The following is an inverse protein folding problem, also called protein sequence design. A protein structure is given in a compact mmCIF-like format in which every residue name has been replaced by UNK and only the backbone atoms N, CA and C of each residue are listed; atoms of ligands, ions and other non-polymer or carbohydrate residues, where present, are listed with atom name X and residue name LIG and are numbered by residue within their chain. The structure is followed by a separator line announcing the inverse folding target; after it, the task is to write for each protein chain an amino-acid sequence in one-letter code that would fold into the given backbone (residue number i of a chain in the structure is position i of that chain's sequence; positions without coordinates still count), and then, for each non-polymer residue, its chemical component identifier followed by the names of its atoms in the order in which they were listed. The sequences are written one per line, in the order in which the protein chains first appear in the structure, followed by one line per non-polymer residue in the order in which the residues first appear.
data_IF_303834900247
#
_entry.id   IF_303834900247
#
_cell.length_a   1.000
_cell.length_b   1.000
_cell.length_c   1.000
_cell.angle_alpha   90.00
_cell.angle_beta   90.00
_cell.angle_gamma   90.00
#
_symmetry.space_group_name_H-M   'P 1'
#
loop_
_entity.id
_entity.type
_entity.pdbx_description
1 polymer ?
#
# COMPACT_ATOMS: atom_id res chain seq x y z
N UNK A 1 -28.74 -58.46 1.41
CA UNK A 1 -28.68 -57.09 0.16
C UNK A 1 -29.46 -55.87 0.47
N UNK A 2 -28.89 -55.28 1.23
CA UNK A 2 -28.76 -53.85 1.58
C UNK A 2 -28.39 -52.93 0.28
N UNK A 3 -29.32 -51.85 -0.36
CA UNK A 3 -29.10 -51.18 -1.31
C UNK A 3 -28.80 -49.97 -0.65
N UNK A 4 -27.48 -49.19 -0.26
CA UNK A 4 -26.29 -48.42 -0.09
C UNK A 4 -27.07 -47.32 -1.20
N UNK A 5 -27.87 -46.07 -0.98
CA UNK A 5 -28.47 -45.04 -1.85
C UNK A 5 -26.97 -43.95 -1.99
N UNK A 6 -26.38 -43.75 -3.22
CA UNK A 6 -25.79 -42.61 -3.16
C UNK A 6 -25.81 -41.45 -2.55
N UNK A 7 -24.95 -41.24 -1.96
CA UNK A 7 -24.87 -39.48 -1.40
C UNK A 7 -24.35 -39.02 -2.97
N UNK A 8 -25.39 -38.32 -3.30
CA UNK A 8 -24.84 -37.35 -4.18
C UNK A 8 -24.07 -35.83 -4.17
N UNK A 9 -22.68 -36.11 -4.20
CA UNK A 9 -21.64 -35.09 -4.41
C UNK A 9 -22.00 -33.91 -5.24
N UNK A 10 -22.69 -32.97 -5.12
CA UNK A 10 -22.93 -31.93 -5.94
C UNK A 10 -21.70 -30.94 -5.38
N UNK A 11 -20.74 -31.05 -6.76
CA UNK A 11 -19.69 -30.79 -6.52
C UNK A 11 -19.23 -29.27 -5.73
N UNK A 12 -18.15 -29.04 -4.97
CA UNK A 12 -17.50 -27.91 -4.47
C UNK A 12 -17.46 -26.43 -5.50
N UNK A 13 -17.83 -26.60 -6.59
CA UNK A 13 -17.41 -25.66 -7.92
C UNK A 13 -18.60 -24.73 -7.22
N UNK A 14 -20.06 -25.04 -7.02
CA UNK A 14 -21.43 -24.30 -7.18
C UNK A 14 -21.33 -23.16 -5.47
N UNK A 15 -20.72 -24.02 -4.64
CA UNK A 15 -20.36 -23.32 -3.15
C UNK A 15 -19.29 -22.25 -3.44
N UNK A 16 -18.44 -21.90 -4.68
CA UNK A 16 -17.45 -21.16 -4.73
C UNK A 16 -17.84 -19.67 -5.31
N UNK A 17 -18.63 -20.38 -7.06
CA UNK A 17 -19.63 -19.55 -8.03
C UNK A 17 -20.62 -18.66 -6.74
N UNK A 18 -21.56 -19.44 -5.77
CA UNK A 18 -22.22 -18.88 -4.87
C UNK A 18 -21.62 -17.50 -3.98
N UNK A 19 -20.43 -18.14 -3.83
CA UNK A 19 -19.93 -17.27 -2.54
C UNK A 19 -19.39 -15.74 -3.16
N UNK A 20 -18.32 -15.94 -4.12
CA UNK A 20 -18.04 -15.33 -5.44
C UNK A 20 -19.66 -14.07 -5.70
N UNK A 21 -20.84 -14.45 -6.50
CA UNK A 21 -21.90 -13.87 -6.21
C UNK A 21 -22.38 -12.82 -5.04
N UNK A 22 -22.30 -13.51 -3.79
CA UNK A 22 -22.32 -13.44 -2.77
C UNK A 22 -21.87 -12.06 -1.90
N UNK A 23 -20.02 -12.30 -2.51
CA UNK A 23 -18.85 -11.40 -2.33
C UNK A 23 -19.15 -10.33 -3.26
N UNK A 24 -19.46 -10.40 -4.25
CA UNK A 24 -20.06 -9.20 -5.52
C UNK A 24 -21.50 -8.73 -5.23
N UNK A 25 -22.37 -9.59 -4.64
CA UNK A 25 -23.99 -8.78 -4.03
C UNK A 25 -23.56 -7.67 -2.89
N UNK A 26 -22.25 -7.51 -2.17
CA UNK A 26 -22.35 -7.17 -1.27
C UNK A 26 -21.34 -5.67 -1.31
N UNK A 27 -20.32 -5.73 -2.65
CA UNK A 27 -19.77 -4.55 -2.75
C UNK A 27 -19.73 -4.02 -4.08
N UNK A 28 -20.61 -4.08 -4.69
CA UNK A 28 -20.84 -3.44 -6.37
C UNK A 28 -19.62 -2.30 -6.64
N UNK A 29 -19.69 -1.36 -6.04
CA UNK A 29 -19.11 -0.14 -6.41
C UNK A 29 -17.35 -0.88 -6.45
N UNK A 30 -17.26 -1.22 -5.30
CA UNK A 30 -15.90 -2.08 -5.52
C UNK A 30 -15.40 -2.97 -6.49
N UNK A 31 -16.32 -3.73 -7.00
CA UNK A 31 -16.63 -4.82 -7.60
C UNK A 31 -16.14 -4.62 -9.10
N UNK A 32 -16.52 -3.23 -9.55
CA UNK A 32 -16.87 -2.65 -11.16
C UNK A 32 -15.79 -1.85 -11.05
N UNK A 33 -15.33 -1.16 -10.04
CA UNK A 33 -13.92 -0.21 -9.92
C UNK A 33 -12.33 -1.67 -10.45
N UNK A 34 -13.15 -2.66 -9.88
CA UNK A 34 -11.81 -3.79 -9.76
C UNK A 34 -11.40 -4.27 -11.07
N UNK A 35 -13.02 -4.53 -11.75
CA UNK A 35 -13.22 -5.18 -13.05
C UNK A 35 -12.79 -4.48 -13.96
N UNK A 36 -12.71 -3.06 -13.93
CA UNK A 36 -12.53 -1.90 -15.01
C UNK A 36 -10.87 -1.94 -15.17
N UNK A 37 -10.73 -1.43 -13.82
CA UNK A 37 -9.46 -1.52 -13.59
C UNK A 37 -8.40 -2.62 -14.37
N UNK A 38 -8.97 -4.13 -13.76
CA UNK A 38 -8.15 -5.05 -14.67
C UNK A 38 -8.31 -5.37 -15.70
N UNK A 39 -9.50 -4.87 -16.64
CA UNK A 39 -9.49 -4.74 -17.74
C UNK A 39 -8.51 -3.66 -18.81
N UNK A 40 -8.23 -2.83 -18.01
CA UNK A 40 -7.63 -1.48 -18.70
C UNK A 40 -6.01 -2.61 -18.15
N UNK A 41 -5.37 -3.15 -17.27
CA UNK A 41 -4.38 -3.34 -16.96
C UNK A 41 -3.87 -4.78 -18.24
N UNK A 42 -4.99 -5.74 -18.02
CA UNK A 42 -4.20 -6.74 -19.51
C UNK A 42 -4.91 -6.16 -20.52
N UNK A 43 -5.34 -5.10 -20.87
CA UNK A 43 -5.23 -4.18 -22.19
C UNK A 43 -3.74 -4.08 -22.33
N UNK A 44 -3.29 -3.67 -21.36
CA UNK A 44 -1.73 -2.78 -20.92
C UNK A 44 -0.46 -4.11 -21.39
N UNK A 45 -1.36 -5.03 -20.60
CA UNK A 45 -0.04 -6.00 -20.46
C UNK A 45 -0.04 -6.78 -22.11
N UNK A 46 -1.09 -6.84 -22.86
CA UNK A 46 -0.56 -7.09 -23.98
C UNK A 46 -0.39 -6.31 -24.87
N UNK A 47 -0.77 -5.12 -24.72
CA UNK A 47 0.41 -3.78 -25.52
C UNK A 47 1.99 -4.29 -25.21
N UNK A 48 2.34 -4.30 -23.95
CA UNK A 48 3.46 -4.26 -23.83
C UNK A 48 4.55 -5.56 -24.32
N UNK A 49 3.64 -6.87 -24.43
CA UNK A 49 4.12 -7.99 -24.89
C UNK A 49 4.30 -7.73 -26.58
N UNK A 50 3.12 -7.51 -27.29
CA UNK A 50 3.45 -6.78 -28.21
C UNK A 50 4.65 -5.99 -28.97
N UNK A 51 4.50 -4.66 -28.24
CA UNK A 51 5.79 -4.34 -28.48
C UNK A 51 7.03 -4.68 -27.58
N UNK A 52 7.18 -5.65 -26.87
CA UNK A 52 8.81 -6.52 -26.22
C UNK A 52 8.97 -5.84 -25.11
N UNK A 53 8.05 -5.10 -24.35
CA UNK A 53 8.52 -4.13 -23.36
C UNK A 53 7.98 -5.11 -22.01
N UNK A 54 9.28 -6.23 -21.55
CA UNK A 54 9.49 -7.24 -20.56
C UNK A 54 9.13 -7.12 -19.66
N UNK A 55 9.61 -5.99 -19.06
CA UNK A 55 9.45 -5.30 -17.54
C UNK A 55 8.20 -4.45 -17.17
N UNK A 56 7.66 -3.64 -18.20
CA UNK A 56 6.56 -2.84 -18.08
C UNK A 56 5.50 -4.41 -17.80
N UNK A 57 5.23 -5.25 -19.10
CA UNK A 57 4.85 -6.47 -19.07
C UNK A 57 4.66 -7.01 -17.73
N UNK A 58 5.96 -7.32 -16.83
CA UNK A 58 6.19 -7.69 -15.43
C UNK A 58 5.57 -7.18 -14.36
N UNK A 59 5.59 -5.62 -14.30
CA UNK A 59 4.46 -4.80 -13.07
C UNK A 59 3.28 -4.84 -13.71
N UNK A 60 2.21 -5.06 -15.00
CA UNK A 60 1.38 -5.40 -14.98
C UNK A 60 0.92 -6.87 -14.58
N UNK A 61 1.68 -7.62 -14.39
CA UNK A 61 1.70 -8.67 -13.45
C UNK A 61 1.35 -8.74 -12.21
N UNK A 62 2.31 -8.32 -12.01
CA UNK A 62 2.19 -7.78 -10.12
C UNK A 62 1.48 -7.04 -9.99
N UNK A 63 0.85 -5.87 -10.66
CA UNK A 63 -0.53 -5.28 -10.88
C UNK A 63 -1.63 -5.90 -10.19
N UNK A 64 -1.67 -7.20 -11.31
CA UNK A 64 -3.53 -8.14 -10.91
C UNK A 64 -3.18 -9.21 -10.07
N UNK A 65 -1.68 -9.52 -9.90
CA UNK A 65 -1.65 -9.88 -8.27
C UNK A 65 -1.91 -9.02 -7.17
N UNK A 66 -1.52 -7.69 -7.26
CA UNK A 66 -1.72 -6.90 -5.87
C UNK A 66 -3.54 -6.60 -5.75
N UNK A 67 -4.27 -6.59 -7.39
CA UNK A 67 -5.35 -6.31 -7.46
C UNK A 67 -6.40 -7.31 -6.35
N UNK A 68 -5.49 -8.75 -5.84
CA UNK A 68 -5.82 -9.94 -5.23
C UNK A 68 -5.94 -9.28 -3.40
N UNK A 69 -4.83 -8.09 -3.40
CA UNK A 69 -4.63 -8.06 -1.69
C UNK A 69 -5.78 -7.71 -1.35
N UNK A 70 -6.96 -7.19 -1.24
CA UNK A 70 -7.66 -6.60 -0.67
C UNK A 70 -8.68 -7.85 -0.02
N UNK A 71 -9.23 -8.69 -1.35
CA UNK A 71 -10.02 -10.19 -1.13
C UNK A 71 -9.26 -10.75 -0.40
N UNK A 72 -7.62 -11.23 -0.47
CA UNK A 72 -7.03 -11.86 0.27
C UNK A 72 -6.60 -11.48 1.91
N UNK A 73 -7.11 -10.15 1.94
CA UNK A 73 -7.20 -9.73 3.42
C UNK A 73 -8.62 -10.26 4.07
N UNK A 74 -9.77 -9.72 3.55
CA UNK A 74 -10.92 -9.82 4.08
C UNK A 74 -11.44 -11.56 3.81
N UNK A 75 -10.84 -12.30 3.76
CA UNK A 75 -10.75 -14.00 4.00
C UNK A 75 -9.80 -14.24 4.37
N UNK A 76 -9.07 -14.09 4.57
CA UNK A 76 -7.48 -14.77 5.76
C UNK A 76 -7.93 -14.13 7.11
N UNK A 77 -8.72 -12.97 7.52
CA UNK A 77 -8.69 -11.78 8.62
C UNK A 77 -10.12 -12.28 9.24
N UNK A 78 -11.23 -13.05 8.11
CA UNK A 78 -12.68 -13.21 8.11
C UNK A 78 -13.31 -11.34 8.37
N UNK A 79 -12.81 -10.85 7.38
CA UNK A 79 -13.12 -9.03 8.46
C UNK A 79 -13.99 -8.72 6.73
N UNK A 80 -15.04 -7.86 7.35
CA UNK A 80 -14.74 -7.24 5.34
C UNK A 80 -14.09 -5.45 5.87
N UNK A 81 -13.61 -5.05 4.37
CA UNK A 81 -13.31 -3.94 4.58
C UNK A 81 -14.16 -3.12 3.81
N UNK A 82 -14.05 -1.75 4.46
CA UNK A 82 -15.33 -0.58 3.80
C UNK A 82 -14.70 -0.41 2.26
N UNK A 83 -16.07 -0.21 1.89
CA UNK A 83 -15.74 -0.26 0.27
C UNK A 83 -15.40 1.20 -0.03
N UNK A 84 -14.77 2.10 0.56
CA UNK A 84 -14.11 3.17 0.13
C UNK A 84 -12.61 2.52 0.17
N UNK A 85 -12.40 2.47 1.20
CA UNK A 85 -10.80 1.88 1.80
C UNK A 85 -10.46 0.96 0.58
N UNK A 86 -11.10 -0.27 0.00
CA UNK A 86 -10.73 -1.06 -1.40
C UNK A 86 -11.21 -0.72 -2.14
N UNK A 87 -11.58 0.09 -2.80
CA UNK A 87 -11.68 1.24 -3.73
C UNK A 87 -10.28 2.05 -4.04
N UNK A 88 -10.00 2.46 -2.52
CA UNK A 88 -8.69 3.43 -2.50
C UNK A 88 -7.65 2.70 -2.91
N UNK A 89 -7.26 1.55 -2.08
CA UNK A 89 -6.27 0.61 -2.31
C UNK A 89 -6.03 0.22 -3.88
N UNK A 90 -7.26 -0.03 -4.26
CA UNK A 90 -7.07 -0.46 -5.98
C UNK A 90 -6.71 0.63 -6.88
N UNK A 91 -7.40 2.07 -6.71
CA UNK A 91 -6.76 2.85 -7.65
C UNK A 91 -4.91 3.04 -7.05
N UNK A 92 -5.23 3.28 -5.87
CA UNK A 92 -3.87 3.40 -5.45
C UNK A 92 -2.47 2.80 -6.07
N UNK A 93 -2.70 1.63 -5.89
CA UNK A 93 -1.97 0.56 -6.88
C UNK A 93 -1.98 0.53 -8.70
N UNK A 94 -3.08 1.14 -9.05
CA UNK A 94 -3.32 1.37 -10.11
C UNK A 94 -2.68 2.87 -10.32
N UNK A 95 -2.61 3.52 -9.72
CA UNK A 95 -1.83 5.05 -10.04
C UNK A 95 0.15 4.62 -9.05
N UNK A 96 0.02 3.94 -8.44
CA UNK A 96 1.62 3.38 -8.49
C UNK A 96 2.20 2.58 -9.85
N UNK A 97 1.77 1.52 -10.08
CA UNK A 97 1.89 0.78 -11.01
C UNK A 97 1.81 0.86 -12.29
N UNK A 98 0.71 1.56 -12.46
CA UNK A 98 0.39 1.40 -14.42
C UNK A 98 0.69 3.36 -14.48
N UNK A 99 0.44 3.67 -13.96
CA UNK A 99 0.74 5.69 -14.77
C UNK A 99 1.94 6.02 -13.84
N UNK A 100 2.32 5.37 -12.57
CA UNK A 100 3.66 5.62 -12.20
C UNK A 100 4.88 5.17 -12.95
N UNK A 101 5.09 4.30 -12.91
CA UNK A 101 5.89 2.72 -13.89
C UNK A 101 5.94 2.79 -15.65
N UNK A 102 4.63 2.85 -15.77
CA UNK A 102 4.62 2.28 -17.03
C UNK A 102 3.86 3.53 -17.98
N UNK A 103 3.49 4.84 -17.44
CA UNK A 103 3.25 5.81 -17.96
C UNK A 103 4.42 6.80 -17.82
N UNK A 104 5.14 6.50 -17.14
CA UNK A 104 6.41 7.14 -16.32
C UNK A 104 5.89 8.86 -15.50
N UNK A 105 4.64 8.40 -14.66
CA UNK A 105 4.61 9.86 -13.95
C UNK A 105 5.12 9.83 -12.84
N UNK A 106 5.86 9.07 -12.16
CA UNK A 106 6.98 9.54 -11.71
C UNK A 106 7.98 10.34 -12.05
N UNK A 107 8.32 10.75 -13.05
CA UNK A 107 9.20 11.47 -13.75
C UNK A 107 8.69 12.56 -14.14
N UNK A 108 7.18 12.47 -14.81
CA UNK A 108 6.78 13.66 -15.99
C UNK A 108 5.95 14.17 -14.51
N UNK A 109 5.43 13.99 -13.85
CA UNK A 109 4.81 14.70 -13.01
C UNK A 109 5.58 15.19 -11.67
N UNK A 110 5.89 16.32 -11.08
CA UNK A 110 6.20 16.76 -9.77
C UNK A 110 5.45 16.59 -8.67
N UNK A 111 6.07 15.45 -8.00
CA UNK A 111 5.07 15.24 -6.46
C UNK A 111 4.25 14.49 -6.46
N UNK A 112 4.03 13.41 -7.95
CA UNK A 112 3.56 11.96 -7.76
C UNK A 112 3.87 10.99 -7.13
N UNK A 113 5.07 10.83 -6.87
CA UNK A 113 5.65 9.80 -5.44
C UNK A 113 5.02 10.07 -4.56
N UNK A 114 5.72 12.08 -4.45
CA UNK A 114 4.72 11.91 -2.56
C UNK A 114 3.76 12.12 -2.22
N UNK A 115 3.24 12.28 -3.26
CA UNK A 115 1.51 12.08 -2.95
C UNK A 115 0.93 10.48 -3.01
N UNK A 116 1.33 9.62 -3.54
CA UNK A 116 1.43 8.32 -3.71
C UNK A 116 2.01 7.63 -2.25
N UNK A 117 3.12 8.50 -1.73
CA UNK A 117 3.51 8.46 -0.31
C UNK A 117 2.77 8.46 0.92
N UNK A 118 2.14 10.12 0.29
CA UNK A 118 0.97 10.41 1.69
C UNK A 118 -0.04 9.73 1.69
N UNK A 119 -0.87 9.18 0.33
CA UNK A 119 -1.89 8.73 0.38
C UNK A 119 -1.72 7.14 1.05
N UNK A 120 -0.36 6.37 0.95
CA UNK A 120 -0.06 5.34 1.36
C UNK A 120 -0.13 5.78 3.01
N UNK A 121 0.78 6.30 3.58
CA UNK A 121 0.66 6.77 4.63
C UNK A 121 -0.76 7.08 5.16
N UNK A 122 -1.83 7.30 5.01
CA UNK A 122 -2.90 7.75 5.10
C UNK A 122 -3.83 6.26 5.47
N UNK A 123 -3.45 6.04 3.96
CA UNK A 123 -4.71 4.18 3.69
C UNK A 123 -4.09 3.04 5.26
N UNK A 124 -2.80 2.82 5.11
CA UNK A 124 -2.32 2.37 6.05
C UNK A 124 -2.28 2.34 7.47
N UNK A 125 -2.57 4.04 7.73
CA UNK A 125 -2.73 4.15 9.13
C UNK A 125 -4.60 3.69 8.78
N UNK A 126 -5.53 4.26 8.02
CA UNK A 126 -6.37 3.28 8.16
C UNK A 126 -6.97 1.90 8.56
N UNK A 127 -6.54 1.39 7.75
CA UNK A 127 -5.89 -0.35 7.79
C UNK A 127 -5.69 -0.58 9.18
N UNK A 128 -4.61 -0.07 9.46
CA UNK A 128 -4.07 -0.64 11.03
C UNK A 128 -4.95 0.04 12.08
N UNK A 129 -6.14 0.71 11.39
CA UNK A 129 -6.57 0.90 13.05
C UNK A 129 -8.16 0.84 12.51
N UNK A 130 -8.81 0.10 11.73
CA UNK A 130 -9.66 -0.78 11.78
C UNK A 130 -9.30 -2.01 12.09
N UNK A 131 -8.06 -2.55 12.18
CA UNK A 131 -7.66 -3.37 12.62
C UNK A 131 -7.37 -3.67 14.26
N UNK A 132 -7.73 -2.82 14.97
CA UNK A 132 -6.94 -2.50 15.97
C UNK A 132 -8.70 -2.50 17.04
N UNK A 133 -9.74 -1.72 16.17
CA UNK A 133 -11.20 -1.63 16.00
C UNK A 133 -11.89 -3.08 16.37
N UNK A 134 -11.47 -3.66 15.16
CA UNK A 134 -12.11 -5.02 15.22
C UNK A 134 -11.72 -5.46 16.22
N UNK A 135 -10.04 -5.79 17.21
CA UNK A 135 -9.96 -6.53 17.92
C UNK A 135 -10.52 -5.80 19.23
N UNK A 136 -10.80 -4.34 19.33
CA UNK A 136 -11.35 -4.02 20.32
C UNK A 136 -13.20 -4.72 20.44
N UNK A 137 -13.60 -5.03 19.18
CA UNK A 137 -15.15 -5.40 19.15
C UNK A 137 -15.43 -6.97 19.77
N UNK A 138 -14.23 -7.63 19.61
CA UNK A 138 -14.10 -9.07 20.07
C UNK A 138 -14.31 -8.93 21.49
N UNK A 139 -15.61 -9.51 22.25
CA UNK A 139 -15.61 -9.97 23.30
C UNK A 139 -14.95 -10.99 24.44
N UNK A 140 -14.09 -11.41 23.47
CA UNK A 140 -13.25 -12.09 24.29
C UNK A 140 -11.48 -11.38 24.68
N UNK A 141 -11.48 -10.45 24.07
CA UNK A 141 -10.20 -8.97 24.29
C UNK A 141 -10.94 -8.07 25.12
N UNK A 142 -10.56 -8.47 26.28
CA UNK A 142 -11.32 -7.36 27.50
C UNK A 142 -10.36 -6.23 27.65
N UNK A 143 -9.41 -5.79 26.76
CA UNK A 143 -9.05 -4.31 26.67
C UNK A 143 -9.65 -3.59 25.69
N UNK A 144 -10.79 -2.75 26.59
CA UNK A 144 -11.29 -1.58 26.19
C UNK A 144 -9.70 -0.37 25.75
N UNK A 145 -8.89 -0.86 25.04
CA UNK A 145 -7.78 0.31 24.45
C UNK A 145 -8.47 1.49 24.43
N UNK A 146 -7.49 2.53 24.96
CA UNK A 146 -7.99 3.56 24.45
C UNK A 146 -7.70 4.23 22.88
N UNK A 147 -9.07 5.64 22.80
CA UNK A 147 -8.86 6.16 21.51
C UNK A 147 -7.24 6.47 21.29
N UNK A 148 -6.71 7.09 22.23
CA UNK A 148 -5.30 7.22 21.93
C UNK A 148 -4.35 6.40 21.44
N UNK A 149 -4.34 5.07 21.99
CA UNK A 149 -3.82 3.69 22.02
C UNK A 149 -4.07 3.01 20.59
N UNK A 150 -5.38 2.94 20.29
CA UNK A 150 -5.64 2.78 18.70
C UNK A 150 -5.18 4.13 17.89
N UNK A 151 -4.84 5.35 18.04
CA UNK A 151 -4.35 5.89 16.65
C UNK A 151 -2.56 5.74 16.74
N UNK A 152 -2.38 5.58 17.88
CA UNK A 152 -0.95 5.21 18.04
C UNK A 152 -0.36 3.69 17.28
N UNK A 153 -1.44 3.15 17.72
CA UNK A 153 -0.91 1.56 17.23
C UNK A 153 -0.98 1.68 15.53
N UNK A 154 -2.33 2.75 15.20
CA UNK A 154 -2.28 2.76 13.62
C UNK A 154 -1.12 3.54 13.00
N UNK A 155 -0.88 4.55 13.41
CA UNK A 155 0.37 5.15 13.25
C UNK A 155 1.42 4.26 13.12
N UNK A 156 1.93 3.60 14.11
CA UNK A 156 2.98 2.36 13.82
C UNK A 156 2.93 1.61 12.97
N UNK A 157 1.91 0.69 12.85
CA UNK A 157 1.50 0.23 11.72
C UNK A 157 1.42 0.80 10.23
N UNK A 158 1.29 2.02 9.79
CA UNK A 158 1.55 2.54 9.17
C UNK A 158 2.76 2.91 8.38
N UNK A 159 3.59 3.22 9.41
CA UNK A 159 5.27 3.62 9.07
C UNK A 159 5.84 2.21 8.77
N UNK A 160 5.49 1.06 9.56
CA UNK A 160 6.07 0.16 9.91
C UNK A 160 6.10 -0.42 8.35
N UNK A 161 4.70 -0.36 7.34
CA UNK A 161 4.90 -0.79 6.15
C UNK A 161 5.44 0.56 5.24
N UNK A 162 5.52 1.38 5.72
CA UNK A 162 5.91 2.46 4.65
C UNK A 162 8.10 2.35 4.97
N UNK A 163 8.31 2.01 6.38
CA UNK A 163 9.59 1.21 6.23
C UNK A 163 10.12 0.54 5.49
N UNK A 164 9.27 -0.85 5.10
CA UNK A 164 9.07 -2.14 5.05
C UNK A 164 9.17 -2.39 2.89
N UNK A 165 8.57 -1.14 2.33
CA UNK A 165 8.73 -0.11 1.50
C UNK A 165 9.54 0.36 1.22
N UNK A 166 10.54 0.53 1.47
CA UNK A 166 12.11 1.31 1.53
C UNK A 166 12.88 0.54 1.59
N UNK A 167 12.42 -0.89 2.45
CA UNK A 167 13.85 -1.66 2.23
C UNK A 167 13.49 -1.95 0.82
N UNK A 168 11.81 -2.78 0.54
CA UNK A 168 11.94 -3.41 -1.18
C UNK A 168 12.57 -2.67 -2.30
N UNK A 169 12.67 -1.85 -1.87
CA UNK A 169 12.98 -0.29 -3.29
C UNK A 169 14.89 -0.32 -3.11
N UNK A 170 15.33 -0.04 -2.20
CA UNK A 170 16.88 -0.62 -1.82
C UNK A 170 17.16 -1.76 -2.16
N UNK A 171 16.41 -3.01 -2.00
CA UNK A 171 16.75 -4.11 -2.02
C UNK A 171 16.79 -4.55 -3.53
N UNK A 172 15.49 -4.08 -4.53
CA UNK A 172 15.33 -3.96 -5.62
C UNK A 172 16.73 -3.18 -6.34
N UNK A 173 17.04 -2.14 -5.97
CA UNK A 173 18.38 -1.68 -6.41
C UNK A 173 19.18 -2.30 -6.20
N UNK A 174 19.69 -2.30 -5.00
CA UNK A 174 21.16 -3.57 -4.74
C UNK A 174 20.80 -4.72 -5.14
N UNK A 175 19.84 -5.57 -5.28
CA UNK A 175 19.85 -6.90 -5.91
C UNK A 175 19.92 -7.72 -7.12
N UNK A 176 19.16 -5.92 -7.95
CA UNK A 176 18.25 -6.55 -9.10
C UNK A 176 19.09 -5.52 -10.14
N UNK A 177 19.51 -4.40 -9.86
CA UNK A 177 20.02 -3.24 -10.33
C UNK A 177 19.36 -2.21 -11.04
N UNK A 178 17.64 -2.13 -10.10
CA UNK A 178 16.96 -1.38 -10.79
C UNK A 178 16.84 -0.03 -10.00
N UNK A 179 16.57 1.12 -10.12
CA UNK A 179 16.54 2.53 -9.67
C UNK A 179 15.07 3.08 -9.46
N UNK A 180 14.49 2.47 -8.29
CA UNK A 180 13.79 2.58 -7.38
C UNK A 180 13.07 3.66 -6.45
N UNK A 181 14.46 3.82 -6.23
CA UNK A 181 15.06 5.17 -5.07
C UNK A 181 15.78 5.71 -5.67
N UNK A 182 14.67 7.01 -6.17
CA UNK A 182 14.81 8.25 -7.34
C UNK A 182 16.21 8.66 -7.22
N UNK A 183 17.28 9.09 -7.77
CA UNK A 183 18.36 9.83 -7.64
C UNK A 183 17.77 11.48 -7.66
N UNK A 184 18.58 12.53 -6.20
CA UNK A 184 18.60 13.72 -6.66
C UNK A 184 20.22 14.35 -6.46
N UNK A 185 19.78 15.25 -7.41
CA UNK A 185 21.12 16.28 -7.69
C UNK A 185 20.92 17.29 -6.44
N UNK A 186 22.20 17.32 -5.65
CA UNK A 186 21.94 18.12 -4.47
C UNK A 186 23.36 19.14 -4.61
N UNK A 187 23.48 20.34 -3.87
CA UNK A 187 24.12 20.57 -4.46
C UNK A 187 25.39 21.53 -2.85
N UNK A 188 25.18 20.31 -1.65
CA UNK A 188 25.89 20.68 -0.60
C UNK A 188 25.35 19.44 0.18
N UNK A 189 26.08 19.32 0.76
CA UNK A 189 26.31 18.19 2.61
C UNK A 189 26.69 17.88 3.57
N UNK A 190 26.80 17.57 4.26
CA UNK A 190 27.69 17.46 5.54
C UNK A 190 28.41 16.25 5.26
N UNK A 191 29.61 16.15 5.43
CA UNK A 191 30.29 14.61 5.98
C UNK A 191 31.49 14.93 6.92
N UNK A 192 31.28 13.96 7.89
CA UNK A 192 32.87 13.35 8.93
C UNK A 192 33.65 12.60 8.35
N UNK A 193 33.27 11.97 6.93
CA UNK A 193 34.76 11.02 6.13
C UNK A 193 35.38 12.10 5.77
N UNK A 194 35.17 13.43 5.52
CA UNK A 194 35.59 14.43 5.10
C UNK A 194 36.29 15.17 6.03
N UNK A 195 36.44 14.28 7.33
CA UNK A 195 37.43 15.50 8.59
C UNK A 195 38.99 14.42 8.80
N UNK A 196 39.89 15.36 8.02
CA UNK A 196 41.21 15.01 8.62
C UNK A 196 41.53 14.63 9.51
N UNK A 197 40.80 14.64 10.84
CA UNK A 197 41.08 14.42 12.21
C UNK A 197 40.51 13.39 12.87
N UNK A 198 39.72 12.50 11.94
CA UNK A 198 39.28 11.35 12.19
C UNK A 198 37.87 11.72 13.81
N UNK A 199 38.08 13.17 13.94
CA UNK A 199 36.71 13.20 15.68
C UNK A 199 35.88 13.55 15.57
N UNK A 200 35.18 13.29 14.47
CA UNK A 200 33.69 12.95 14.01
C UNK A 200 32.80 14.40 13.82
N UNK A 201 33.88 15.22 13.56
CA UNK A 201 33.51 16.83 12.77
C UNK A 201 32.82 16.88 11.65
N UNK A 202 31.60 17.18 11.42
CA UNK A 202 31.31 16.93 9.87
C UNK A 202 31.73 18.18 9.16
N UNK A 203 32.33 18.25 8.01
CA UNK A 203 32.79 19.07 7.56
C UNK A 203 31.93 19.75 6.09
N UNK A 204 31.67 20.65 6.11
CA UNK A 204 30.63 21.44 5.08
C UNK A 204 31.22 21.36 3.80
N UNK A 205 30.05 21.22 2.95
CA UNK A 205 30.62 20.90 1.58
C UNK A 205 29.28 21.64 0.80
N UNK A 206 29.60 22.99 0.58
CA UNK A 206 28.67 23.80 -0.62
C UNK A 206 28.79 23.81 -1.44
N UNK A 207 28.03 24.83 -2.44
CA UNK A 207 28.11 25.57 -3.90
C UNK A 207 28.67 24.16 -5.06
N UNK A 208 28.74 23.11 -4.53
CA UNK A 208 28.65 22.06 -5.68
C UNK A 208 28.14 21.78 -6.95
N UNK A 209 29.31 22.48 -8.04
CA UNK A 209 29.24 23.00 -9.40
C UNK A 209 29.11 21.06 -10.23
N UNK A 210 30.26 20.57 -9.62
CA UNK A 210 29.80 19.39 -10.85
C UNK A 210 30.49 18.13 -10.05
N UNK A 211 30.67 16.95 -10.28
CA UNK A 211 30.80 15.74 -9.39
C UNK A 211 31.07 15.12 -10.95
N UNK A 212 32.10 14.04 -11.02
CA UNK A 212 32.98 13.56 -12.16
C UNK A 212 33.25 12.20 -11.30
N UNK A 213 32.71 11.10 -12.00
CA UNK A 213 32.64 9.77 -11.63
C UNK A 213 33.60 8.59 -12.77
N UNK A 214 34.33 8.74 -12.60
CA UNK A 214 35.32 7.78 -13.73
C UNK A 214 35.23 6.06 -13.25
N UNK A 215 34.85 5.30 -13.92
CA UNK A 215 34.42 4.09 -13.92
C UNK A 215 36.33 3.15 -14.34
N UNK A 216 36.21 2.33 -14.00
CA UNK A 216 37.30 1.18 -13.93
C UNK A 216 37.59 0.63 -15.59
N UNK A 217 36.40 0.86 -16.32
CA UNK A 217 36.51 0.55 -17.67
C UNK A 217 36.71 1.73 -18.33
N UNK A 218 37.07 2.97 -17.87
CA UNK A 218 37.17 4.05 -18.69
C UNK A 218 36.68 5.17 -18.86
N UNK A 219 34.87 4.58 -18.80
CA UNK A 219 33.81 5.47 -18.95
C UNK A 219 33.14 6.45 -17.52
N UNK A 220 33.10 8.01 -18.06
CA UNK A 220 33.30 9.25 -17.45
C UNK A 220 31.86 9.51 -17.23
N UNK A 221 31.67 9.39 -16.41
CA UNK A 221 29.69 10.49 -15.87
C UNK A 221 29.87 11.60 -14.87
N UNK A 222 29.67 12.89 -15.94
CA UNK A 222 29.42 13.94 -15.32
C UNK A 222 28.08 14.83 -15.22
N UNK A 223 28.53 15.61 -13.60
CA UNK A 223 26.77 15.43 -13.18
C UNK A 223 26.75 16.76 -12.48
N UNK A 224 26.09 17.70 -12.59
CA UNK A 224 26.05 19.30 -12.64
C UNK A 224 25.71 19.53 -10.83
N UNK A 225 26.40 19.02 -10.04
CA UNK A 225 25.53 18.77 -8.58
C UNK A 225 26.83 17.14 -8.11
N UNK A 226 26.05 17.39 -7.30
CA UNK A 226 26.20 16.06 -6.66
C UNK A 226 25.40 14.85 -6.60
N UNK A 227 25.14 13.75 -7.39
CA UNK A 227 24.16 12.68 -7.17
C UNK A 227 23.91 11.97 -5.71
N UNK A 228 22.86 11.90 -5.40
CA UNK A 228 22.20 11.74 -4.05
C UNK A 228 21.67 10.30 -4.55
N UNK A 229 22.08 8.93 -4.56
CA UNK A 229 21.58 8.09 -4.82
C UNK A 229 20.16 7.38 -3.95
N UNK A 230 19.26 7.88 -4.20
CA UNK A 230 18.33 7.64 -3.33
C UNK A 230 17.38 7.71 -1.27
N UNK A 231 18.84 8.48 -1.25
CA UNK A 231 18.83 9.08 0.24
C UNK A 231 17.39 9.89 0.49
N UNK A 232 17.98 10.85 0.30
CA UNK A 232 17.19 11.98 -0.03
C UNK A 232 15.41 11.50 -0.01
N UNK A 233 15.43 10.63 -1.22
CA UNK A 233 13.88 10.33 -2.35
C UNK A 233 13.75 9.50 -0.70
N UNK A 234 13.94 8.67 -0.33
CA UNK A 234 13.92 7.54 0.90
C UNK A 234 13.31 8.48 2.26
N UNK A 235 14.02 9.33 2.60
CA UNK A 235 13.65 10.46 3.13
C UNK A 235 12.43 11.18 3.50
N UNK A 236 12.49 12.11 2.07
CA UNK A 236 11.44 12.47 1.94
C UNK A 236 9.93 11.62 1.79
N UNK A 237 9.81 10.21 1.17
CA UNK A 237 8.77 9.52 1.29
C UNK A 237 8.54 9.29 2.55
N UNK A 238 9.12 8.72 3.32
CA UNK A 238 8.86 8.32 4.76
C UNK A 238 8.57 9.47 5.76
N UNK A 239 8.78 10.84 5.49
CA UNK A 239 8.68 12.04 6.25
C UNK A 239 6.60 12.47 5.22
N UNK A 240 7.01 12.10 4.27
CA UNK A 240 5.12 12.53 3.62
C UNK A 240 4.24 11.30 4.03
N UNK A 241 5.32 10.28 3.93
CA UNK A 241 3.98 8.86 4.66
C UNK A 241 4.15 9.31 6.14
N UNK A 242 4.49 9.57 7.23
CA UNK A 242 4.40 10.11 8.44
C UNK A 242 3.42 11.30 8.03
N UNK A 243 3.09 12.47 7.17
CA UNK A 243 2.50 13.37 7.43
C UNK A 243 0.60 12.62 7.00
N UNK A 244 0.71 11.60 6.08
CA UNK A 244 -0.26 11.00 5.50
C UNK A 244 -0.80 10.23 7.03
N UNK A 245 0.32 9.64 7.74
CA UNK A 245 -0.08 8.77 8.93
C UNK A 245 -1.17 9.60 10.08
N UNK A 246 0.16 10.61 10.34
CA UNK A 246 -0.54 11.81 11.50
C UNK A 246 -2.36 12.25 11.16
N UNK A 247 -2.39 12.78 9.98
CA UNK A 247 -3.63 13.31 9.29
C UNK A 247 -4.83 12.35 10.09
N UNK A 248 -4.36 10.87 9.63
CA UNK A 248 -5.13 9.73 9.69
C UNK A 248 -5.76 9.69 11.12
N UNK A 249 -4.52 9.40 11.70
CA UNK A 249 -4.49 9.15 13.33
C UNK A 249 -5.16 10.36 14.08
N UNK A 250 -5.49 11.69 13.66
CA UNK A 250 -5.84 12.90 14.19
C UNK A 250 -7.28 12.56 13.99
N UNK A 251 -7.62 12.14 12.81
CA UNK A 251 -8.91 12.48 12.36
C UNK A 251 -10.03 10.99 13.10
N UNK A 252 -9.27 9.54 13.06
CA UNK A 252 -9.69 8.25 13.67
C UNK A 252 -9.70 8.35 14.71
N UNK A 253 -8.72 9.30 15.40
CA UNK A 253 -8.75 9.95 17.24
C UNK A 253 -10.24 10.57 16.98
N UNK A 254 -10.36 11.48 16.66
CA UNK A 254 -11.95 12.89 16.70
C UNK A 254 -12.81 12.05 16.96
N UNK A 255 -12.81 10.69 15.82
CA UNK A 255 -14.23 9.72 15.20
C UNK A 255 -14.74 9.28 16.91
N UNK A 256 -13.52 9.04 17.22
CA UNK A 256 -13.86 7.55 18.18
C UNK A 256 -14.22 8.70 19.57
N UNK A 257 -13.33 9.28 19.60
CA UNK A 257 -13.40 10.47 21.06
C UNK A 257 -15.09 10.98 21.01
N UNK A 258 -15.39 11.62 19.77
CA UNK A 258 -16.87 11.90 19.65
C UNK A 258 -18.01 10.79 19.57
N UNK A 259 -17.72 9.15 19.84
CA UNK A 259 -18.62 8.43 19.36
C UNK A 259 -19.67 8.57 17.77
N UNK A 260 -19.16 8.68 16.69
CA UNK A 260 -19.74 8.43 15.30
C UNK A 260 -20.91 9.78 14.63
N UNK A 261 -19.89 11.05 15.65
CA UNK A 261 -20.58 12.01 14.36
C UNK A 261 -20.02 12.65 13.24
N UNK A 262 -18.46 11.67 12.58
CA UNK A 262 -17.74 12.21 11.58
C UNK A 262 -17.94 11.18 10.48
N UNK A 263 -19.03 11.60 9.21
CA UNK A 263 -18.75 11.08 8.02
C UNK A 263 -18.22 10.57 7.03
N UNK A 264 -16.46 11.79 7.65
CA UNK A 264 -15.38 11.29 6.60
C UNK A 264 -14.97 9.79 7.12
N UNK A 265 -14.71 9.41 8.46
CA UNK A 265 -14.17 8.77 9.08
C UNK A 265 -15.07 7.37 9.06
N UNK A 266 -16.53 7.55 9.06
CA UNK A 266 -17.74 5.94 8.74
C UNK A 266 -17.10 5.86 7.52
N UNK A 267 -16.67 5.62 6.60
CA UNK A 267 -16.70 5.58 5.32
C UNK A 267 -14.90 4.86 4.84
N UNK A 268 -14.17 4.97 5.97
CA UNK A 268 -13.30 4.05 6.06
C UNK A 268 -13.41 3.16 7.53
N UNK A 269 -14.09 3.36 7.88
CA UNK A 269 -14.35 1.91 9.22
C UNK A 269 -15.24 0.56 8.96
N UNK A 270 -14.55 -0.48 9.15
CA UNK A 270 -15.38 -1.81 8.76
C UNK A 270 -16.76 -2.06 9.74
N UNK A 271 -17.96 -2.66 9.66
CA UNK A 271 -19.26 -2.90 10.02
C UNK A 271 -19.06 -4.17 10.35
N UNK A 272 -18.80 -5.20 11.66
CA UNK A 272 -18.94 -6.50 11.80
C UNK A 272 -19.82 -7.36 11.41
N UNK A 273 -20.13 -7.75 10.86
CA UNK A 273 -21.18 -8.34 10.32
C UNK A 273 -21.78 -9.36 11.13
N UNK A 274 -22.69 -9.08 11.83
CA UNK A 274 -23.31 -10.06 12.57
C UNK A 274 -23.92 -11.74 11.83
N UNK A 275 -24.04 -12.69 11.95
CA UNK A 275 -24.62 -13.93 11.47
C UNK A 275 -25.96 -13.32 11.61
N UNK A 276 -26.83 -13.25 10.70
CA UNK A 276 -28.18 -13.62 10.80
C UNK A 276 -28.51 -14.16 11.88
N UNK A 277 -29.33 -14.00 12.70
CA UNK A 277 -29.59 -14.99 13.40
C UNK A 277 -31.04 -15.68 12.67
N UNK A 278 -30.85 -17.04 12.53
CA UNK A 278 -31.85 -17.45 12.20
C UNK A 278 -33.48 -17.22 12.79
N UNK A 279 -34.22 -16.96 12.13
CA UNK A 279 -35.52 -16.41 12.39
C UNK A 279 -36.37 -17.60 12.10
N UNK A 280 -36.97 -17.97 13.09
CA UNK A 280 -37.89 -19.14 13.01
C UNK A 280 -37.81 -20.34 13.71
N UNK A 281 -37.95 -20.24 15.36
CA UNK A 281 -38.70 -21.67 15.68
C UNK A 281 -39.54 -20.90 16.78
N UNK A 282 -40.87 -19.85 16.27
CA UNK A 282 -41.93 -19.99 17.33
C UNK A 282 -42.52 -21.38 16.77
N UNK A 283 -42.90 -22.37 17.90
CA UNK A 283 -44.26 -23.56 18.01
C UNK A 283 -44.71 -23.44 19.44
N UNK A 284 -45.54 -23.86 19.60
CA UNK A 284 -45.90 -23.79 21.13
C UNK A 284 -45.66 -24.99 22.09
#
# INVERSE_FOLDING_TARGET
MAKSKGRSSAPAKRAGWKELKEQIRQNKPAFVVWSVLRVIVILVAVWCVLRRQWESFLSCLLTLLLFMAPSFVEKKLQIKLPTALEISVLVFIFCAQILGEIACFYIQYPFWDKMLHTANGFLFAAFGFCLVDLLNENKRFRFALSPMFQAVMAFCFSMTIGVAWEFFEFGADHLLGLDMQKDRVITEFQSVTLDPTESNIPIPVHEIEKTTIETADGSIYVIDGYLDVGLVDTTEDLFVNFIGAVVFCVVGWIYISRRGKNRLAAAFIPVVTKPETSAGEHQP
#
